data_IF_911852683922
#
_entry.id   IF_911852683922
#
_cell.length_a   1.000
_cell.length_b   1.000
_cell.length_c   1.000
_cell.angle_alpha   90.00
_cell.angle_beta   90.00
_cell.angle_gamma   90.00
#
_symmetry.space_group_name_H-M   'P 1'
#
loop_
_entity.id
_entity.type
_entity.pdbx_description
1 polymer ?
#
# COMPACT_ATOMS: atom_id res chain seq x y z
N UNK A 1 -41.63 1.59 58.31
CA UNK A 1 -41.81 0.64 57.35
C UNK A 1 -42.10 1.64 55.86
N UNK A 2 -41.54 1.19 54.87
CA UNK A 2 -40.81 0.49 54.12
C UNK A 2 -42.02 -0.09 52.76
N UNK A 3 -41.77 0.08 52.04
CA UNK A 3 -40.98 0.26 50.63
C UNK A 3 -41.14 1.28 49.52
N UNK A 4 -40.90 2.11 48.82
CA UNK A 4 -39.52 2.37 47.83
C UNK A 4 -39.12 1.14 46.82
N UNK A 5 -38.77 2.02 46.09
CA UNK A 5 -38.64 1.25 44.64
C UNK A 5 -39.41 0.06 43.65
N UNK A 6 -39.19 0.69 42.24
CA UNK A 6 -38.34 0.59 41.41
C UNK A 6 -38.50 1.65 39.95
N UNK A 7 -37.98 2.47 39.52
CA UNK A 7 -37.63 2.86 38.05
C UNK A 7 -36.53 2.51 37.46
N UNK A 8 -36.67 1.48 36.27
CA UNK A 8 -36.03 0.77 35.89
C UNK A 8 -35.38 1.74 34.44
N UNK A 9 -34.49 2.52 35.29
CA UNK A 9 -33.44 3.23 33.46
C UNK A 9 -32.82 2.12 32.96
N UNK A 10 -33.33 2.01 31.83
CA UNK A 10 -32.37 1.49 30.66
C UNK A 10 -32.16 1.63 29.38
N UNK A 11 -31.48 2.91 29.09
CA UNK A 11 -31.18 3.59 28.03
C UNK A 11 -29.93 3.83 27.98
N UNK A 12 -28.79 3.58 26.36
CA UNK A 12 -27.76 4.19 26.49
C UNK A 12 -26.00 3.24 26.43
N UNK A 13 -26.22 2.18 25.86
CA UNK A 13 -25.18 1.81 25.39
C UNK A 13 -25.18 0.96 24.00
N UNK A 14 -25.23 2.01 23.29
CA UNK A 14 -24.94 1.88 21.51
C UNK A 14 -24.76 1.88 20.76
N UNK A 15 -24.24 3.69 21.24
CA UNK A 15 -23.37 4.11 19.74
C UNK A 15 -21.62 4.07 19.38
N UNK A 16 -20.96 3.14 20.47
CA UNK A 16 -20.11 2.69 20.03
C UNK A 16 -19.64 2.06 19.47
N UNK A 17 -19.82 0.91 19.02
CA UNK A 17 -20.42 0.09 18.07
C UNK A 17 -20.37 0.50 16.94
N UNK A 18 -20.87 1.25 15.97
CA UNK A 18 -21.13 1.51 14.98
C UNK A 18 -19.89 2.67 14.13
N UNK A 19 -19.80 3.17 15.82
CA UNK A 19 -18.45 4.15 14.80
C UNK A 19 -16.93 3.12 14.99
N UNK A 20 -16.95 2.43 14.99
CA UNK A 20 -16.20 1.25 14.88
C UNK A 20 -15.91 0.13 14.08
N UNK A 21 -17.24 0.21 13.41
CA UNK A 21 -18.02 -0.79 12.14
C UNK A 21 -17.22 0.06 10.76
N UNK A 22 -18.00 1.46 11.01
CA UNK A 22 -18.03 1.99 10.41
C UNK A 22 -16.43 2.47 9.50
N UNK A 23 -15.42 2.64 10.47
CA UNK A 23 -14.32 2.67 10.33
C UNK A 23 -13.10 1.67 9.46
N UNK A 24 -13.51 0.59 10.58
CA UNK A 24 -13.37 -0.86 9.65
C UNK A 24 -13.10 -1.03 8.77
N UNK A 25 -14.68 -0.56 8.26
CA UNK A 25 -14.86 -0.53 6.46
C UNK A 25 -14.66 0.15 5.77
N UNK A 26 -14.38 1.35 5.68
CA UNK A 26 -13.60 2.18 5.65
C UNK A 26 -12.33 1.89 4.99
N UNK A 27 -11.32 1.49 6.11
CA UNK A 27 -10.11 0.73 5.47
C UNK A 27 -9.88 -0.04 4.71
N UNK A 28 -10.91 -1.44 4.77
CA UNK A 28 -11.18 -2.45 3.73
C UNK A 28 -11.40 -1.81 2.45
N UNK A 29 -12.06 -0.50 2.31
CA UNK A 29 -12.69 -0.04 1.07
C UNK A 29 -11.83 0.55 0.23
N UNK A 30 -11.06 1.30 1.19
CA UNK A 30 -9.55 1.86 0.61
C UNK A 30 -8.17 0.72 0.45
N UNK A 31 -7.79 0.35 0.98
CA UNK A 31 -7.32 -1.27 0.76
C UNK A 31 -7.44 -2.01 -0.47
N UNK A 32 -8.79 -2.35 -0.76
CA UNK A 32 -9.17 -3.09 -1.77
C UNK A 32 -9.26 -2.07 -3.08
N UNK A 33 -9.09 -0.74 -3.18
CA UNK A 33 -9.11 0.14 -4.14
C UNK A 33 -7.90 0.25 -5.01
N UNK A 34 -6.93 -0.47 -4.42
CA UNK A 34 -5.39 -0.94 -5.01
C UNK A 34 -5.38 -2.31 -5.71
N UNK A 35 -5.92 -3.24 -5.05
CA UNK A 35 -6.68 -4.33 -6.51
C UNK A 35 -7.03 -4.81 -7.42
N UNK A 36 -6.39 -5.55 -8.51
CA UNK A 36 -6.91 -5.73 -9.52
C UNK A 36 -8.64 -6.25 -9.33
N UNK A 37 -9.72 -5.77 -10.18
CA UNK A 37 -10.61 -6.61 -9.64
C UNK A 37 -11.28 -8.05 -9.77
N UNK A 38 -9.81 -9.02 -10.25
CA UNK A 38 -9.58 -10.42 -10.25
C UNK A 38 -9.26 -10.82 -8.72
N UNK A 39 -8.71 -9.75 -8.18
CA UNK A 39 -7.99 -10.03 -7.23
C UNK A 39 -8.85 -9.93 -5.52
N UNK A 40 -9.77 -9.00 -5.83
CA UNK A 40 -10.37 -8.22 -4.48
C UNK A 40 -10.85 -9.23 -3.61
N UNK A 41 -11.34 -9.96 -4.42
CA UNK A 41 -12.31 -10.85 -3.13
C UNK A 41 -11.25 -12.22 -2.36
N UNK A 42 -10.11 -12.51 -2.76
CA UNK A 42 -9.05 -12.89 -2.92
C UNK A 42 -8.04 -12.61 -1.49
N UNK A 43 -7.94 -11.56 -1.74
CA UNK A 43 -6.88 -10.47 -0.83
C UNK A 43 -6.86 -10.62 0.29
N UNK A 44 -5.72 -10.86 1.24
CA UNK A 44 -6.00 -10.26 2.53
C UNK A 44 -5.65 -8.90 2.97
N UNK A 45 -6.81 -8.55 3.84
CA UNK A 45 -6.24 -6.79 3.90
C UNK A 45 -5.77 -7.23 5.57
N UNK A 46 -5.10 -5.80 6.07
CA UNK A 46 -4.36 -5.55 6.97
C UNK A 46 -4.28 -4.64 7.38
N UNK A 47 -4.11 -3.49 8.44
CA UNK A 47 -4.06 -2.20 8.97
C UNK A 47 -2.14 -2.34 9.08
N UNK A 48 -1.97 -0.96 9.19
CA UNK A 48 -0.50 -0.38 9.94
C UNK A 48 0.06 -1.11 11.09
N UNK A 49 -1.12 -1.77 12.03
CA UNK A 49 -0.43 -2.17 12.94
C UNK A 49 -0.43 -3.71 13.05
N UNK A 50 -0.84 -4.06 12.17
CA UNK A 50 -0.64 -5.35 11.62
C UNK A 50 -1.89 -5.80 12.09
N UNK A 51 -3.03 -5.66 12.51
CA UNK A 51 -4.25 -6.18 12.93
C UNK A 51 -5.10 -6.64 10.88
N UNK A 52 -5.13 -7.69 11.19
CA UNK A 52 -6.27 -8.31 9.72
C UNK A 52 -7.52 -8.19 9.91
N UNK A 53 -8.15 -7.05 9.27
CA UNK A 53 -9.12 -7.16 9.08
C UNK A 53 -9.69 -7.35 8.14
N UNK A 54 -9.26 -8.45 6.81
CA UNK A 54 -9.98 -9.38 6.62
C UNK A 54 -9.01 -10.21 5.63
N UNK A 55 -9.49 -11.94 6.41
CA UNK A 55 -9.48 -12.66 5.99
C UNK A 55 -8.92 -13.15 4.47
N UNK A 56 -7.71 -13.20 3.47
CA UNK A 56 -7.99 -13.81 1.96
C UNK A 56 -7.40 -15.69 2.33
N UNK A 57 -7.45 -15.89 0.52
CA UNK A 57 -6.99 -16.83 -0.03
C UNK A 57 -5.53 -17.38 -0.60
N UNK A 58 -5.49 -15.70 -1.07
CA UNK A 58 -4.23 -15.56 -2.24
C UNK A 58 -3.51 -15.38 -1.20
N UNK A 59 -1.88 -15.06 -2.41
CA UNK A 59 -0.71 -14.86 -1.80
C UNK A 59 -0.48 -13.25 -1.04
N UNK A 60 -1.52 -12.36 -1.50
CA UNK A 60 -1.39 -11.07 -1.91
C UNK A 60 -2.19 -10.56 -0.20
N UNK A 61 -1.51 -9.49 0.43
CA UNK A 61 -1.80 -8.66 1.44
C UNK A 61 -2.33 -7.29 0.80
N UNK A 62 -3.26 -6.47 0.79
CA UNK A 62 -3.65 -4.97 0.85
C UNK A 62 -3.44 -4.57 2.13
N UNK A 63 -2.78 -2.93 1.94
CA UNK A 63 -3.14 -2.35 2.93
C UNK A 63 -4.11 -1.22 2.56
N UNK A 64 -4.44 -0.39 3.47
CA UNK A 64 -5.09 1.03 3.35
C UNK A 64 -3.79 2.22 2.99
N UNK A 65 -4.11 3.52 2.66
CA UNK A 65 -3.23 4.76 2.38
C UNK A 65 -3.06 4.51 4.00
N UNK A 66 -1.47 4.75 4.00
CA UNK A 66 -0.58 4.98 5.25
C UNK A 66 -1.12 6.28 5.65
N UNK A 67 -0.88 6.31 7.17
CA UNK A 67 -1.70 7.53 8.02
C UNK A 67 -1.17 8.86 7.87
N UNK A 68 0.19 8.91 7.14
CA UNK A 68 0.85 10.03 7.57
C UNK A 68 1.11 10.25 6.10
N UNK A 69 0.88 10.17 5.12
CA UNK A 69 1.30 10.75 3.65
C UNK A 69 -0.21 11.43 3.17
N UNK A 70 -0.20 12.03 2.02
CA UNK A 70 -0.80 12.55 1.17
C UNK A 70 -1.80 11.99 0.26
N UNK A 71 -3.10 12.16 0.33
CA UNK A 71 -4.24 11.48 -0.76
C UNK A 71 -4.59 10.41 -0.29
N UNK A 72 -4.65 9.68 -1.42
CA UNK A 72 -5.04 8.35 -1.49
C UNK A 72 -4.24 7.84 -2.53
N UNK A 73 -3.61 6.35 -1.61
CA UNK A 73 -2.46 5.74 -2.10
C UNK A 73 -2.38 4.38 -1.55
N UNK A 74 -3.16 3.56 -1.71
CA UNK A 74 -3.46 2.11 -0.96
C UNK A 74 -2.33 1.46 -1.70
N UNK A 75 -2.02 0.37 -1.33
CA UNK A 75 -1.28 -0.70 -1.93
C UNK A 75 -1.55 -2.56 -1.76
N UNK A 76 -1.46 -3.15 -2.64
CA UNK A 76 -1.40 -4.69 -2.35
C UNK A 76 -0.15 -5.17 -2.96
N UNK A 77 0.64 -6.13 -1.72
CA UNK A 77 1.36 -6.03 -1.93
C UNK A 77 1.80 -8.18 -1.85
N UNK A 78 2.22 -9.19 -2.95
CA UNK A 78 2.98 -9.92 -2.82
C UNK A 78 3.96 -10.48 -2.06
N UNK A 79 3.93 -11.67 -1.47
CA UNK A 79 4.72 -12.50 -0.70
C UNK A 79 6.79 -11.46 -1.03
N UNK A 80 7.40 -11.48 -1.99
CA UNK A 80 8.72 -10.66 -1.85
C UNK A 80 8.25 -9.00 -2.03
N UNK A 81 7.30 -8.57 -2.29
CA UNK A 81 7.20 -6.72 -1.76
C UNK A 81 6.45 -6.84 -0.65
N UNK A 82 6.16 -7.75 -0.15
CA UNK A 82 6.51 -7.84 2.00
C UNK A 82 7.71 -7.74 1.90
N UNK A 83 8.64 -8.80 1.43
CA UNK A 83 10.17 -8.30 1.84
C UNK A 83 10.82 -7.39 1.56
N UNK A 84 9.94 -6.68 0.51
CA UNK A 84 11.25 -5.88 -0.22
C UNK A 84 10.61 -4.42 1.09
N UNK A 85 9.17 -4.44 1.04
CA UNK A 85 8.79 -3.44 2.51
C UNK A 85 9.81 -2.93 3.59
N UNK A 86 9.45 -4.37 4.23
CA UNK A 86 10.20 -4.75 5.19
C UNK A 86 11.62 -4.28 5.02
N UNK A 87 13.00 -4.92 4.13
CA UNK A 87 13.75 -4.23 4.25
C UNK A 87 13.92 -2.80 3.69
N UNK A 88 13.53 -2.23 3.18
CA UNK A 88 13.21 -0.58 2.13
C UNK A 88 13.01 -0.21 3.68
N UNK A 89 12.03 -0.05 4.73
CA UNK A 89 11.27 0.54 5.91
C UNK A 89 12.49 0.69 7.21
N UNK A 90 13.30 -0.64 6.56
CA UNK A 90 14.09 -0.90 7.73
C UNK A 90 15.53 -0.32 7.56
N UNK A 91 15.33 -0.36 6.34
CA UNK A 91 17.17 -0.19 5.63
C UNK A 91 18.78 -1.11 5.88
N UNK A 92 17.56 -2.40 5.81
CA UNK A 92 18.58 -3.85 5.87
C UNK A 92 18.26 -4.64 4.13
N UNK A 93 19.42 -5.03 4.04
CA UNK A 93 19.71 -5.58 2.80
C UNK A 93 18.12 -6.50 2.16
N UNK A 94 17.83 -6.04 0.89
CA UNK A 94 16.91 -7.18 0.12
C UNK A 94 17.37 -8.57 -0.21
N UNK A 95 16.45 -9.06 0.85
CA UNK A 95 16.81 -10.50 0.20
C UNK A 95 15.41 -11.75 -0.64
N UNK A 96 15.13 -11.87 -1.95
CA UNK A 96 14.29 -11.48 -2.60
C UNK A 96 14.94 -12.72 -3.65
N UNK A 97 14.22 -14.15 -3.51
CA UNK A 97 14.34 -15.05 -4.25
C UNK A 97 13.31 -15.90 -5.68
N UNK A 98 12.38 -14.61 -5.86
CA UNK A 98 12.00 -15.02 -6.94
C UNK A 98 11.28 -13.29 -7.63
N UNK A 99 10.82 -12.90 -8.01
CA UNK A 99 10.35 -12.20 -8.84
C UNK A 99 8.78 -11.79 -7.97
N UNK A 100 8.05 -10.82 -7.86
CA UNK A 100 7.58 -9.88 -6.59
C UNK A 100 6.43 -8.62 -7.69
N UNK A 101 5.34 -9.03 -7.75
CA UNK A 101 4.11 -7.96 -8.02
C UNK A 101 3.68 -7.50 -6.72
N UNK A 102 3.40 -5.97 -6.64
CA UNK A 102 2.76 -5.20 -6.14
C UNK A 102 1.59 -3.76 -6.85
N UNK A 103 0.77 -3.90 -6.65
CA UNK A 103 -0.55 -3.01 -7.38
C UNK A 103 -0.90 -2.02 -6.54
N UNK A 104 -1.25 -0.67 -7.38
CA UNK A 104 -1.28 0.70 -6.44
C UNK A 104 -2.15 1.06 -7.72
N UNK A 105 -3.23 0.50 -7.60
CA UNK A 105 -3.99 0.96 -8.68
C UNK A 105 -5.13 2.50 -8.48
N UNK A 106 -4.82 3.26 -7.58
CA UNK A 106 -5.25 4.85 -7.01
C UNK A 106 -4.00 5.32 -7.44
N UNK A 107 -2.79 5.24 -7.75
CA UNK A 107 -2.03 5.98 -7.95
C UNK A 107 -1.40 6.78 -6.12
N UNK A 108 -0.14 6.95 -6.58
CA UNK A 108 0.67 8.15 -5.93
C UNK A 108 0.42 9.85 -5.71
N UNK A 109 0.45 10.09 -4.70
CA UNK A 109 0.48 11.47 -4.45
C UNK A 109 1.88 11.87 -4.08
N UNK A 110 2.81 11.34 -5.31
CA UNK A 110 4.51 11.44 -5.39
C UNK A 110 5.42 10.63 -4.49
N UNK A 111 6.31 10.29 -5.14
CA UNK A 111 7.86 9.93 -5.35
C UNK A 111 9.06 10.74 -5.56
N UNK A 112 10.32 10.70 -4.79
CA UNK A 112 11.23 10.49 -5.55
C UNK A 112 11.54 9.42 -6.86
N UNK A 113 11.86 9.67 -8.24
CA UNK A 113 12.63 8.12 -8.59
C UNK A 113 13.77 8.31 -8.60
N UNK A 114 14.88 8.72 -7.80
CA UNK A 114 15.87 8.66 -7.66
C UNK A 114 16.50 8.41 -6.24
N UNK A 115 15.61 9.22 -5.28
CA UNK A 115 16.00 8.63 -3.43
C UNK A 115 15.35 8.24 -3.18
N UNK A 116 15.12 7.13 -2.46
CA UNK A 116 14.27 6.18 -1.76
C UNK A 116 13.58 6.87 -0.32
N UNK A 117 14.56 7.87 0.08
CA UNK A 117 14.29 8.49 1.37
C UNK A 117 14.27 9.79 1.48
N UNK A 118 13.77 10.31 0.07
CA UNK A 118 13.63 11.62 0.00
C UNK A 118 12.24 11.83 0.49
N UNK A 119 11.92 13.33 1.38
CA UNK A 119 10.50 13.51 2.42
C UNK A 119 9.80 14.72 2.00
N UNK A 120 10.26 15.23 0.42
CA UNK A 120 9.43 15.39 -0.12
C UNK A 120 9.81 15.72 -1.59
N UNK A 121 9.43 16.79 -2.43
CA UNK A 121 9.82 17.60 -3.42
C UNK A 121 11.47 18.15 -3.74
N UNK A 122 12.40 17.69 -4.10
CA UNK A 122 13.16 19.14 -4.45
C UNK A 122 13.44 19.32 -6.13
N UNK A 123 14.22 20.20 -6.38
CA UNK A 123 14.36 20.52 -8.06
C UNK A 123 15.57 19.29 -8.91
N UNK A 124 15.72 18.64 -7.99
CA UNK A 124 17.27 17.65 -7.96
C UNK A 124 16.64 16.27 -8.34
N UNK A 125 15.80 16.08 -7.14
CA UNK A 125 15.01 14.37 -6.81
C UNK A 125 14.09 13.78 -7.74
N UNK A 126 13.96 14.69 -8.99
CA UNK A 126 12.87 13.94 -10.13
C UNK A 126 11.78 13.65 -9.21
N UNK A 127 11.14 14.41 -8.49
CA UNK A 127 9.75 13.75 -7.86
C UNK A 127 8.72 13.49 -9.02
N UNK A 128 8.11 12.63 -9.09
CA UNK A 128 6.96 11.89 -9.79
C UNK A 128 5.87 11.66 -8.84
N UNK A 129 4.36 12.36 -9.48
CA UNK A 129 3.28 12.01 -8.77
C UNK A 129 2.47 10.75 -10.11
N UNK A 130 2.69 9.57 -9.46
CA UNK A 130 2.12 8.19 -10.91
C UNK A 130 0.74 8.04 -10.07
N UNK A 131 0.15 7.72 -11.55
CA UNK A 131 -1.20 7.37 -11.77
C UNK A 131 -1.61 5.95 -11.62
N UNK A 132 -2.69 5.01 -11.77
CA UNK A 132 -2.55 3.57 -11.69
C UNK A 132 -1.50 2.95 -12.24
N UNK A 133 -0.83 2.11 -11.61
CA UNK A 133 0.01 1.81 -11.70
C UNK A 133 0.19 -0.15 -10.81
N UNK A 134 1.19 -0.85 -11.52
CA UNK A 134 1.94 -1.84 -10.25
C UNK A 134 3.09 -1.77 -10.67
N UNK A 135 3.58 -2.38 -9.25
CA UNK A 135 5.40 -2.56 -9.67
C UNK A 135 5.76 -3.96 -9.55
N UNK A 136 7.05 -4.20 -10.07
CA UNK A 136 7.60 -5.15 -10.72
C UNK A 136 8.85 -4.92 -9.67
N UNK A 137 9.30 -6.16 -8.34
CA UNK A 137 10.64 -6.60 -8.38
C UNK A 137 11.27 -7.89 -8.48
N UNK A 138 12.17 -7.57 -8.63
CA UNK A 138 13.51 -8.80 -9.25
C UNK A 138 14.35 -9.43 -8.04
N UNK A 139 14.81 -10.47 -8.09
CA UNK A 139 15.90 -10.90 -7.37
C UNK A 139 17.35 -10.98 -7.70
N UNK A 140 17.44 -10.41 -8.90
CA UNK A 140 18.63 -10.44 -10.20
C UNK A 140 18.61 -8.61 -10.69
N UNK A 141 19.20 -7.68 -10.49
CA UNK A 141 19.47 -6.19 -10.76
C UNK A 141 19.75 -6.09 -12.06
N UNK A 142 20.54 -7.58 -12.48
CA UNK A 142 20.92 -7.14 -13.75
C UNK A 142 19.66 -7.51 -15.03
N UNK A 143 18.48 -8.13 -14.07
CA UNK A 143 17.21 -8.22 -14.89
C UNK A 143 16.79 -6.70 -15.62
N UNK A 144 17.13 -5.33 -14.90
CA UNK A 144 16.90 -3.79 -14.77
C UNK A 144 17.35 -3.27 -16.05
N UNK A 145 18.56 -3.88 -16.86
CA UNK A 145 19.17 -3.65 -17.71
C UNK A 145 18.55 -3.06 -19.00
N UNK A 146 19.27 -2.17 -19.76
CA UNK A 146 17.90 -1.75 -20.46
C UNK A 146 16.83 -1.17 -20.47
N UNK A 147 16.17 -1.60 -19.55
CA UNK A 147 14.90 -0.36 -19.24
C UNK A 147 15.11 0.91 -18.31
N UNK A 148 14.29 1.84 -19.00
CA UNK A 148 14.45 3.38 -19.09
C UNK A 148 14.48 3.94 -17.45
N UNK A 149 15.05 4.94 -16.89
CA UNK A 149 14.36 5.39 -15.83
C UNK A 149 13.55 6.61 -15.91
N UNK A 150 13.55 7.28 -17.05
CA UNK A 150 12.59 8.32 -17.19
C UNK A 150 11.28 7.79 -17.76
N UNK A 151 10.76 8.32 -16.54
CA UNK A 151 9.13 7.88 -16.57
C UNK A 151 8.28 8.94 -18.08
N UNK A 152 9.00 9.47 -18.67
CA UNK A 152 8.02 10.33 -19.67
C UNK A 152 8.01 9.27 -20.63
N UNK A 153 8.53 8.23 -21.04
CA UNK A 153 8.99 7.49 -22.19
C UNK A 153 7.83 6.94 -22.36
N UNK A 154 6.42 6.76 -21.41
CA UNK A 154 5.28 6.38 -21.81
C UNK A 154 5.18 4.56 -21.99
N UNK A 155 5.78 3.85 -21.22
CA UNK A 155 6.00 2.79 -20.73
C UNK A 155 7.21 2.58 -19.27
N UNK A 156 7.34 0.74 -18.81
CA UNK A 156 7.94 0.25 -17.93
C UNK A 156 9.48 1.67 -17.80
N UNK A 157 9.66 1.72 -16.43
CA UNK A 157 10.79 2.66 -15.97
C UNK A 157 11.25 2.05 -15.00
N UNK A 158 12.74 2.19 -14.38
CA UNK A 158 13.24 1.57 -12.72
C UNK A 158 13.36 3.04 -12.28
N UNK A 159 12.14 2.67 -11.08
CA UNK A 159 12.63 3.67 -10.13
C UNK A 159 13.94 3.54 -9.03
N UNK A 160 14.59 3.94 -8.28
CA UNK A 160 15.43 4.24 -7.44
C UNK A 160 17.03 3.08 -8.50
N UNK A 161 17.48 3.37 -9.32
CA UNK A 161 17.98 2.35 -9.73
C UNK A 161 18.90 3.05 -9.74
N UNK A 162 20.41 1.51 -9.18
CA UNK A 162 21.38 1.74 -8.23
C UNK A 162 21.05 1.41 -6.99
N UNK A 163 20.03 1.65 -6.20
CA UNK A 163 20.02 1.56 -4.90
C UNK A 163 19.79 -0.55 -5.09
N UNK A 164 19.87 -0.71 -3.56
CA UNK A 164 19.12 -2.09 -3.05
C UNK A 164 17.76 -2.36 -3.26
N UNK A 165 16.88 -1.20 -3.48
CA UNK A 165 15.42 -1.14 -3.57
C UNK A 165 14.74 -1.09 -5.16
N UNK A 166 15.82 -0.93 -6.11
CA UNK A 166 15.41 -0.28 -7.46
C UNK A 166 14.03 -1.82 -8.05
N UNK A 167 13.53 -0.91 -8.26
CA UNK A 167 12.26 -1.73 -8.55
C UNK A 167 11.30 -1.08 -10.28
N UNK A 168 10.56 -2.04 -10.71
CA UNK A 168 10.15 -1.73 -12.35
C UNK A 168 8.63 -1.08 -11.96
N UNK A 169 8.67 -0.09 -12.17
CA UNK A 169 7.21 0.81 -12.14
C UNK A 169 6.48 0.44 -13.31
N UNK A 170 5.55 0.39 -13.51
CA UNK A 170 4.43 0.33 -14.83
C UNK A 170 3.03 0.71 -14.83
N UNK A 171 3.17 1.66 -15.37
CA UNK A 171 1.77 2.80 -15.45
C UNK A 171 0.96 1.87 -16.27
N UNK A 172 -0.21 1.90 -15.56
CA UNK A 172 -1.30 1.11 -16.41
C UNK A 172 -2.56 1.95 -16.41
N UNK A 173 -2.44 3.47 -15.91
CA UNK A 173 -3.76 4.36 -16.39
C UNK A 173 -3.15 5.90 -16.58
N UNK A 174 -3.57 7.07 -16.62
CA UNK A 174 -2.71 8.20 -17.08
C UNK A 174 -2.38 8.59 -15.25
N UNK A 175 -1.38 9.42 -15.67
CA UNK A 175 -1.09 10.60 -14.50
C UNK A 175 -2.27 12.08 -14.81
#
# INVERSE_FOLDING_TARGET
MAHKFFVSILLAIACTQASFGAHHEALIQDALAAAPPTLVDSVSVVDWDGNVLRQGTSDYTCMPTPPNVAGTQPMCLDGPWKTWADAWSNKKPLNITRLGISYMLLGDEGASNIDPYATGPTDDNEWIDEGPHLMIVVPDASLLEGIPTDPSQGGPYVMWKGSPYQHIMVPVGPR
#
